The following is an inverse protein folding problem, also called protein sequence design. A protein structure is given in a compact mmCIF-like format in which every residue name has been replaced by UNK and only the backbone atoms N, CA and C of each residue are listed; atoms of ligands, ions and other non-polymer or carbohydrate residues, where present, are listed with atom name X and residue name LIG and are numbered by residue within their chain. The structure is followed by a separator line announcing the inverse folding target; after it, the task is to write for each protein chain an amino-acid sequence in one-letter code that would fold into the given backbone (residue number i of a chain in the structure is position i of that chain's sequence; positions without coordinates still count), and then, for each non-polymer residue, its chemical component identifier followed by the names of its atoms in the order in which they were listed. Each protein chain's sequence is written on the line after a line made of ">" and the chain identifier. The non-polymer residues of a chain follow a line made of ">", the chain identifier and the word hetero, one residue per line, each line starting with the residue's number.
data_IF_987470592313
#
_entry.id   IF_987470592313
#
_cell.length_a   1.000
_cell.length_b   1.000
_cell.length_c   1.000
_cell.angle_alpha   90.00
_cell.angle_beta   90.00
_cell.angle_gamma   90.00
#
_symmetry.space_group_name_H-M   'P 1'
#
loop_
_entity.id
_entity.type
_entity.pdbx_description
1 polymer ?
#
# COMPACT_ATOMS: atom_id res chain seq x y z
N UNK A 1 -42.97 -21.38 -18.90
CA UNK A 1 -42.00 -20.66 -19.81
C UNK A 1 -41.46 -19.29 -19.19
N UNK A 2 -42.55 -18.21 -18.93
CA UNK A 2 -41.73 -17.25 -18.25
C UNK A 2 -40.83 -16.90 -16.77
N UNK A 3 -40.89 -18.46 -16.06
CA UNK A 3 -40.02 -18.18 -14.61
C UNK A 3 -38.65 -18.90 -15.39
N UNK A 4 -38.23 -19.12 -16.49
CA UNK A 4 -37.08 -19.52 -17.01
C UNK A 4 -36.18 -17.88 -17.70
N UNK A 5 -37.01 -17.02 -18.32
CA UNK A 5 -36.82 -16.39 -18.91
C UNK A 5 -36.55 -15.02 -17.68
N UNK A 6 -37.10 -14.83 -16.31
CA UNK A 6 -36.69 -14.61 -15.15
C UNK A 6 -35.47 -14.85 -14.61
N UNK A 7 -35.63 -15.94 -14.58
CA UNK A 7 -34.38 -16.41 -13.82
C UNK A 7 -32.71 -16.62 -14.77
N UNK A 8 -32.91 -16.37 -15.99
CA UNK A 8 -31.82 -15.73 -17.23
C UNK A 8 -31.02 -14.40 -16.70
N UNK A 9 -32.39 -13.34 -16.89
CA UNK A 9 -32.14 -11.95 -16.47
C UNK A 9 -31.73 -11.94 -14.76
N UNK A 10 -32.36 -12.42 -13.90
CA UNK A 10 -31.30 -12.24 -12.69
C UNK A 10 -29.91 -12.37 -12.55
N UNK A 11 -29.76 -13.53 -13.59
CA UNK A 11 -28.33 -14.36 -13.36
C UNK A 11 -27.70 -13.42 -14.11
N UNK A 12 -27.71 -12.64 -15.09
CA UNK A 12 -27.48 -11.60 -15.88
C UNK A 12 -26.94 -10.41 -15.07
N UNK A 13 -28.03 -9.69 -14.75
CA UNK A 13 -27.49 -8.81 -13.44
C UNK A 13 -26.91 -8.85 -12.19
N UNK A 14 -26.78 -10.31 -12.24
CA UNK A 14 -25.82 -10.59 -11.10
C UNK A 14 -24.06 -10.88 -11.37
N UNK A 15 -24.17 -11.54 -12.99
CA UNK A 15 -22.97 -11.59 -13.38
C UNK A 15 -22.27 -9.94 -13.92
N UNK A 16 -23.27 -8.80 -14.65
CA UNK A 16 -22.71 -8.02 -14.99
C UNK A 16 -22.35 -6.91 -13.58
N UNK A 17 -23.34 -7.17 -12.56
CA UNK A 17 -22.65 -6.30 -11.17
C UNK A 17 -21.03 -6.66 -10.35
N UNK A 18 -21.44 -8.07 -10.31
CA UNK A 18 -19.90 -8.83 -9.86
C UNK A 18 -19.36 -8.65 -10.77
N UNK A 19 -18.89 -8.14 -11.89
CA UNK A 19 -17.81 -7.82 -13.04
C UNK A 19 -17.45 -6.66 -12.75
N UNK A 20 -18.18 -5.41 -12.91
CA UNK A 20 -18.62 -4.18 -12.54
C UNK A 20 -17.35 -3.89 -11.09
N UNK A 21 -18.29 -4.92 -10.09
CA UNK A 21 -17.54 -4.83 -8.90
C UNK A 21 -16.26 -4.91 -8.71
N UNK A 22 -16.00 -6.17 -9.26
CA UNK A 22 -14.48 -6.68 -9.24
C UNK A 22 -13.72 -5.63 -9.89
N UNK A 23 -13.79 -4.85 -11.63
CA UNK A 23 -13.48 -4.12 -12.05
C UNK A 23 -13.05 -2.94 -11.23
N UNK A 24 -13.71 -2.29 -10.30
CA UNK A 24 -13.78 -1.23 -9.44
C UNK A 24 -12.78 -1.45 -8.50
N UNK A 25 -13.26 -2.64 -7.54
CA UNK A 25 -11.83 -2.31 -6.68
C UNK A 25 -10.78 -2.86 -6.91
N UNK A 26 -10.29 -3.65 -8.00
CA UNK A 26 -9.13 -4.02 -9.03
C UNK A 26 -8.39 -2.55 -9.36
N UNK A 27 -9.18 -1.75 -10.19
CA UNK A 27 -8.54 -0.31 -10.52
C UNK A 27 -8.43 0.52 -9.19
N UNK A 28 -9.40 0.32 -8.24
CA UNK A 28 -9.16 1.48 -7.25
C UNK A 28 -7.89 1.13 -5.95
N UNK A 29 -8.15 -0.59 -6.27
CA UNK A 29 -6.66 -0.97 -5.75
C UNK A 29 -5.31 -0.52 -6.35
N UNK A 30 -5.32 -0.54 -7.67
CA UNK A 30 -4.35 -0.18 -8.04
C UNK A 30 -3.75 1.36 -8.20
N UNK A 31 -5.15 2.26 -8.17
CA UNK A 31 -5.19 3.28 -8.15
C UNK A 31 -4.47 3.72 -6.74
N UNK A 32 -5.03 2.87 -5.74
CA UNK A 32 -4.61 3.33 -4.31
C UNK A 32 -2.65 3.23 -4.18
N UNK A 33 -1.98 2.18 -4.72
CA UNK A 33 -0.68 1.60 -4.71
C UNK A 33 -0.06 2.66 -5.63
N UNK A 34 -0.44 3.36 -6.62
CA UNK A 34 0.00 4.80 -7.58
C UNK A 34 -0.18 6.04 -6.17
N UNK A 35 -0.99 6.01 -5.48
CA UNK A 35 -1.22 6.93 -4.96
C UNK A 35 -0.67 7.18 -3.10
N UNK A 36 -0.16 6.33 -3.42
CA UNK A 36 0.79 5.76 -1.93
C UNK A 36 2.47 5.67 -1.85
N UNK A 37 2.47 6.23 -3.49
CA UNK A 37 4.53 6.74 -3.90
C UNK A 37 4.41 8.40 -3.81
N UNK A 38 3.53 8.90 -3.40
CA UNK A 38 3.03 10.47 -3.26
C UNK A 38 3.04 11.02 -2.21
N UNK A 39 3.05 10.27 -0.76
CA UNK A 39 2.60 11.07 0.34
C UNK A 39 2.60 10.11 1.89
N UNK A 40 3.42 9.94 2.12
CA UNK A 40 3.75 8.95 3.53
C UNK A 40 3.67 7.55 3.32
N UNK A 41 4.53 6.61 3.15
CA UNK A 41 4.46 5.38 3.28
C UNK A 41 4.33 5.24 5.03
N UNK A 42 3.88 4.32 5.49
CA UNK A 42 4.17 3.97 7.06
C UNK A 42 5.23 3.60 7.43
N UNK A 43 6.01 4.37 8.33
CA UNK A 43 7.55 4.39 8.59
C UNK A 43 7.16 2.98 10.06
N UNK A 44 6.46 1.98 9.44
CA UNK A 44 6.59 1.00 10.26
C UNK A 44 7.40 -0.35 9.36
N UNK A 45 7.06 -0.45 8.40
CA UNK A 45 7.26 -1.45 7.07
C UNK A 45 8.52 -1.48 6.81
N UNK A 46 9.48 -0.96 6.76
CA UNK A 46 10.69 -1.38 6.09
C UNK A 46 11.92 -1.41 7.33
N UNK A 47 12.57 -2.41 7.51
CA UNK A 47 13.59 -2.65 8.43
C UNK A 47 15.15 -2.52 7.61
N UNK A 48 16.08 -2.30 8.46
CA UNK A 48 17.43 -2.57 8.14
C UNK A 48 17.54 -3.92 7.46
N UNK A 49 18.19 -4.01 6.94
CA UNK A 49 17.93 -5.26 5.59
C UNK A 49 17.06 -5.57 4.34
N UNK A 50 15.90 -4.80 4.50
CA UNK A 50 14.95 -4.96 3.29
C UNK A 50 15.63 -4.22 2.16
N UNK A 51 15.08 -4.15 0.97
CA UNK A 51 15.01 -3.34 -0.23
C UNK A 51 14.07 -2.53 -0.10
N UNK A 52 14.36 -1.50 -0.50
CA UNK A 52 14.07 0.06 -0.61
C UNK A 52 13.44 0.34 -1.93
N UNK A 53 12.06 0.13 -1.91
CA UNK A 53 11.41 0.11 -2.81
C UNK A 53 11.59 1.22 -3.92
N UNK A 54 11.67 2.55 -3.69
CA UNK A 54 12.53 3.18 -4.46
C UNK A 54 13.43 3.15 -5.23
N UNK A 55 14.54 2.76 -4.34
CA UNK A 55 15.86 2.60 -5.27
C UNK A 55 16.28 0.88 -5.35
N UNK A 56 15.83 0.64 -4.79
CA UNK A 56 15.64 -1.23 -5.12
C UNK A 56 17.23 -1.53 -4.31
N UNK A 57 17.82 -0.70 -3.23
CA UNK A 57 18.84 -1.05 -2.15
C UNK A 57 18.69 -1.56 -1.11
N UNK A 58 19.69 -2.23 -0.64
CA UNK A 58 19.61 -2.62 0.78
C UNK A 58 19.68 -1.64 1.59
N UNK A 59 18.41 -1.48 2.64
CA UNK A 59 18.74 -0.23 3.61
C UNK A 59 19.49 -1.01 4.68
N UNK A 60 20.96 -0.25 5.36
CA UNK A 60 21.66 -0.98 6.05
C UNK A 60 21.27 -0.63 7.40
N UNK A 61 20.67 0.79 7.78
CA UNK A 61 20.04 1.36 8.83
C UNK A 61 19.63 2.99 8.43
N UNK A 62 18.79 3.06 9.66
CA UNK A 62 18.07 4.52 9.80
C UNK A 62 18.99 5.33 10.82
N UNK A 63 18.95 6.52 10.51
CA UNK A 63 19.53 7.66 11.53
C UNK A 63 18.26 8.92 11.49
N UNK A 64 19.19 9.71 12.65
CA UNK A 64 18.11 11.21 12.85
C UNK A 64 19.37 11.59 11.83
N UNK A 65 18.62 12.61 11.12
CA UNK A 65 19.34 13.76 10.11
C UNK A 65 19.95 14.51 11.16
N UNK A 66 19.26 14.91 12.19
CA UNK A 66 20.80 15.85 13.35
C UNK A 66 21.14 15.35 14.14
N UNK A 67 21.07 14.25 14.36
CA UNK A 67 22.03 13.29 15.20
C UNK A 67 22.87 11.84 14.29
N UNK A 68 23.30 11.99 13.39
CA UNK A 68 23.42 11.10 12.58
C UNK A 68 24.90 9.79 13.08
N UNK A 69 25.09 10.31 14.40
CA UNK A 69 26.50 8.90 15.14
C UNK A 69 25.58 8.15 15.49
N UNK A 70 23.64 8.19 15.59
CA UNK A 70 23.08 7.09 16.15
C UNK A 70 22.64 5.79 15.29
N UNK A 71 22.62 4.95 14.79
CA UNK A 71 21.90 3.95 13.92
C UNK A 71 21.10 3.36 14.72
N UNK A 72 19.64 3.21 13.49
CA UNK A 72 18.66 2.02 14.23
C UNK A 72 18.31 1.16 12.86
N UNK A 73 17.97 0.12 13.76
CA UNK A 73 17.43 -0.93 12.25
C UNK A 73 16.12 -1.02 12.01
N UNK A 74 15.31 0.55 12.53
CA UNK A 74 13.56 0.04 12.11
C UNK A 74 13.42 1.87 11.59
N UNK A 75 12.56 2.29 10.99
CA UNK A 75 12.25 3.74 10.96
C UNK A 75 11.09 3.89 12.10
N UNK A 76 11.01 5.08 12.60
CA UNK A 76 10.53 5.44 13.10
C UNK A 76 10.21 7.13 13.95
N UNK A 77 9.76 7.56 15.29
CA UNK A 77 10.29 8.90 15.42
C UNK A 77 11.33 8.74 16.22
N UNK A 78 12.67 9.78 15.75
CA UNK A 78 13.61 9.75 17.02
C UNK A 78 13.35 9.76 18.22
N UNK A 79 13.99 9.25 19.13
CA UNK A 79 14.13 9.09 20.61
C UNK A 79 14.47 10.46 21.22
N UNK A 80 15.67 11.27 20.56
CA UNK A 80 16.22 12.88 21.06
C UNK A 80 15.13 13.73 20.22
N UNK A 81 14.21 13.43 19.26
CA UNK A 81 14.02 14.76 19.01
C UNK A 81 12.65 14.55 17.85
N UNK A 82 11.10 14.96 18.25
CA UNK A 82 10.59 14.90 17.18
C UNK A 82 10.52 14.78 15.64
N UNK A 83 12.12 14.46 15.25
CA UNK A 83 11.83 13.82 13.51
C UNK A 83 11.69 12.39 12.81
N UNK A 84 11.63 12.34 12.13
CA UNK A 84 11.47 10.98 11.70
C UNK A 84 12.60 10.54 11.37
N UNK A 85 13.14 9.17 11.18
CA UNK A 85 13.92 8.01 10.94
C UNK A 85 14.10 8.49 9.55
N UNK A 86 15.35 8.74 8.89
CA UNK A 86 15.45 8.34 7.48
C UNK A 86 16.71 7.33 6.95
#
# INVERSE_FOLDING_TARGET
>A
MKGKHLLIVLIGVIVIGAAGYGLYRFGMSRGMQMAGTASNAPAGAQKAGDADPATGRKVLYWHDPMVPGQKFDKPGKSPFMDMQLV
#
